data_IF_761860677956
#
_entry.id   IF_761860677956
#
_cell.length_a   1.000
_cell.length_b   1.000
_cell.length_c   1.000
_cell.angle_alpha   90.00
_cell.angle_beta   90.00
_cell.angle_gamma   90.00
#
_symmetry.space_group_name_H-M   'P 1'
#
loop_
_entity.id
_entity.type
_entity.pdbx_description
1 polymer ?
#
# COMPACT_ATOMS: atom_id res chain seq x y z
N UNK A 1 17.73 5.32 -8.23
CA UNK A 1 16.36 5.12 -8.27
C UNK A 1 15.61 4.70 -9.17
N UNK A 2 15.23 3.62 -9.07
CA UNK A 2 14.43 3.02 -10.36
C UNK A 2 12.94 3.90 -10.35
N UNK A 3 12.75 4.22 -12.07
CA UNK A 3 11.85 4.73 -12.56
C UNK A 3 10.90 3.52 -12.83
N UNK A 4 9.85 3.86 -12.45
CA UNK A 4 8.29 3.53 -12.33
C UNK A 4 7.67 3.56 -13.71
N UNK A 5 7.13 2.41 -13.88
CA UNK A 5 6.12 1.98 -15.02
C UNK A 5 4.90 2.75 -14.93
N UNK A 6 4.09 2.76 -13.68
CA UNK A 6 3.01 3.57 -13.60
C UNK A 6 3.00 5.43 -13.62
N UNK A 7 2.26 5.57 -14.82
CA UNK A 7 1.74 6.81 -15.14
C UNK A 7 0.90 7.27 -14.37
N UNK A 8 1.05 8.09 -13.04
CA UNK A 8 -0.04 8.50 -12.30
C UNK A 8 -0.70 9.89 -13.26
N UNK A 9 -1.45 10.22 -12.73
CA UNK A 9 -2.33 11.38 -13.33
C UNK A 9 -2.01 12.48 -12.90
N UNK A 10 -1.60 13.69 -12.88
CA UNK A 10 -1.27 15.01 -11.91
C UNK A 10 -1.84 16.06 -11.95
N UNK A 11 -3.47 15.86 -12.39
CA UNK A 11 -4.76 16.45 -12.08
C UNK A 11 -6.03 15.94 -11.27
N UNK A 12 -6.09 14.48 -11.87
CA UNK A 12 -7.21 13.83 -10.95
C UNK A 12 -6.51 13.24 -10.07
N UNK A 13 -8.05 13.35 -8.98
CA UNK A 13 -7.69 12.39 -7.89
C UNK A 13 -7.99 10.99 -8.31
N UNK A 14 -7.18 10.29 -7.20
CA UNK A 14 -6.98 8.93 -7.35
C UNK A 14 -6.09 8.06 -6.32
N UNK A 15 -6.82 6.71 -6.41
CA UNK A 15 -6.30 5.87 -5.04
C UNK A 15 -4.68 5.16 -5.82
N UNK A 16 -3.86 4.99 -4.75
CA UNK A 16 -2.77 4.55 -5.17
C UNK A 16 -2.69 2.75 -4.55
N UNK A 17 -2.99 2.00 -4.98
CA UNK A 17 -3.38 0.62 -4.34
C UNK A 17 -2.01 -0.57 -3.86
N UNK A 18 -1.75 -1.05 -3.36
CA UNK A 18 -0.49 -2.09 -3.57
C UNK A 18 0.37 -2.49 -2.30
N UNK A 19 0.81 -4.33 -2.58
CA UNK A 19 1.09 -4.21 -1.34
C UNK A 19 2.39 -3.31 -0.76
N UNK A 20 2.15 -3.36 0.81
CA UNK A 20 3.08 -2.40 1.27
C UNK A 20 4.57 -3.36 1.17
N UNK A 21 5.70 -1.88 1.22
CA UNK A 21 7.07 -2.16 0.85
C UNK A 21 7.18 -2.43 -0.52
N UNK A 22 5.93 -1.96 -1.33
CA UNK A 22 6.30 -1.84 -2.80
C UNK A 22 6.87 -0.52 -3.39
N UNK A 23 6.71 0.71 -2.35
CA UNK A 23 7.41 1.96 -2.76
C UNK A 23 6.28 3.24 -2.88
N UNK A 24 4.65 2.78 -2.69
CA UNK A 24 3.51 3.67 -2.91
C UNK A 24 3.89 4.97 -2.56
N UNK A 25 4.60 5.40 -1.20
CA UNK A 25 5.04 6.45 -0.61
C UNK A 25 6.03 7.42 -1.47
N UNK A 26 7.18 6.59 -1.71
CA UNK A 26 8.52 6.96 -2.03
C UNK A 26 8.14 7.57 -3.18
N UNK A 27 7.42 6.56 -4.28
CA UNK A 27 6.78 6.91 -5.65
C UNK A 27 5.99 8.35 -5.62
N UNK A 28 5.40 9.07 -4.53
CA UNK A 28 4.53 9.74 -4.55
C UNK A 28 5.20 10.88 -4.16
N UNK A 29 5.88 10.87 -3.37
CA UNK A 29 7.10 12.34 -2.81
C UNK A 29 8.29 12.38 -4.31
N UNK A 30 8.09 11.32 -5.04
CA UNK A 30 9.41 12.03 -5.82
C UNK A 30 8.25 12.28 -6.91
N UNK A 31 6.78 12.28 -7.38
CA UNK A 31 6.12 12.96 -8.46
C UNK A 31 5.59 14.01 -7.92
N UNK A 32 5.71 14.16 -6.54
CA UNK A 32 4.86 15.66 -5.94
C UNK A 32 5.91 16.39 -5.06
N UNK A 33 6.16 17.57 -5.68
CA UNK A 33 6.35 18.36 -4.76
C UNK A 33 5.87 18.63 -3.53
N UNK A 34 6.31 18.63 -2.11
CA UNK A 34 6.43 19.34 -1.07
C UNK A 34 5.67 20.74 -1.03
N UNK A 35 6.01 21.43 -1.84
CA UNK A 35 5.40 22.86 -1.97
C UNK A 35 4.37 23.25 -2.63
N UNK A 36 3.59 22.52 -3.53
CA UNK A 36 2.36 22.48 -3.92
C UNK A 36 1.44 20.84 -3.45
N UNK A 37 1.82 20.06 -2.58
CA UNK A 37 1.40 18.97 -1.14
C UNK A 37 1.45 18.98 -0.45
N UNK A 38 0.30 18.66 0.36
CA UNK A 38 0.20 18.52 1.87
C UNK A 38 0.02 17.09 2.13
N UNK A 39 1.33 16.26 2.50
CA UNK A 39 1.07 15.16 2.84
C UNK A 39 0.76 14.56 4.42
N UNK A 40 -0.22 14.03 4.58
CA UNK A 40 -1.15 13.52 5.86
C UNK A 40 -0.85 11.82 5.67
N UNK A 41 0.07 11.82 6.64
CA UNK A 41 0.31 10.44 6.95
C UNK A 41 -0.40 9.66 8.08
N UNK A 42 -1.61 8.63 8.17
CA UNK A 42 -2.47 8.31 8.86
C UNK A 42 -1.53 7.25 9.69
N UNK A 43 -0.25 6.88 9.57
CA UNK A 43 0.80 6.17 10.49
C UNK A 43 1.29 6.69 11.55
N UNK A 44 1.27 8.46 11.87
CA UNK A 44 1.55 8.95 12.96
C UNK A 44 0.39 9.01 13.69
N UNK A 45 0.84 8.45 14.98
CA UNK A 45 -0.18 8.35 16.03
C UNK A 45 -0.86 9.39 16.24
N UNK A 46 -0.26 10.40 16.86
CA UNK A 46 -0.48 11.33 16.98
C UNK A 46 -1.52 12.16 16.32
N UNK A 47 -1.62 12.03 15.29
CA UNK A 47 -2.40 12.76 14.26
C UNK A 47 -3.70 11.80 13.85
N UNK A 48 -3.32 10.70 14.03
CA UNK A 48 -4.46 9.75 14.17
C UNK A 48 -5.19 10.21 14.99
N UNK A 49 -4.70 9.88 16.26
CA UNK A 49 -5.43 10.34 17.61
C UNK A 49 -6.52 11.39 17.37
N UNK A 50 -5.68 12.73 17.03
CA UNK A 50 -6.23 14.10 17.15
C UNK A 50 -7.52 13.95 16.11
N UNK A 51 -7.31 12.74 15.06
CA UNK A 51 -8.50 12.81 13.85
C UNK A 51 -9.82 12.15 14.49
N UNK A 52 -8.97 11.24 15.22
CA UNK A 52 -10.01 10.50 15.43
C UNK A 52 -10.97 10.97 16.81
N UNK A 53 -10.33 12.09 17.93
CA UNK A 53 -11.24 12.45 18.81
C UNK A 53 -11.90 14.02 18.12
N UNK A 54 -11.58 14.45 16.88
CA UNK A 54 -12.40 15.61 16.15
C UNK A 54 -12.20 15.60 14.85
N UNK A 55 -13.40 15.22 13.90
CA UNK A 55 -13.03 14.68 13.09
C UNK A 55 -13.55 15.80 12.14
N UNK A 56 -13.50 17.05 12.13
CA UNK A 56 -13.92 18.10 12.08
C UNK A 56 -12.57 18.87 11.54
N UNK A 57 -11.09 18.01 12.12
CA UNK A 57 -9.90 19.09 12.05
C UNK A 57 -9.29 18.96 10.79
N UNK A 58 -9.84 17.62 10.04
CA UNK A 58 -8.89 17.16 8.93
C UNK A 58 -9.32 18.49 7.80
N UNK A 59 -10.46 18.99 7.98
CA UNK A 59 -11.15 19.73 6.79
C UNK A 59 -10.34 21.03 7.13
N UNK A 60 -10.39 21.39 8.52
CA UNK A 60 -9.63 22.89 9.22
C UNK A 60 -8.28 22.50 8.72
N UNK A 61 -7.52 21.70 8.82
CA UNK A 61 -6.54 21.28 8.10
C UNK A 61 -5.52 21.81 6.69
N UNK A 62 -6.68 21.00 6.09
CA UNK A 62 -6.13 21.12 4.61
C UNK A 62 -6.80 22.80 4.13
N UNK A 63 -7.53 22.81 4.86
CA UNK A 63 -8.27 24.46 4.69
C UNK A 63 -7.46 25.84 5.17
N UNK A 64 -6.16 25.56 6.32
CA UNK A 64 -5.70 26.50 6.66
C UNK A 64 -4.68 26.85 5.72
N UNK A 65 -4.28 28.51 5.72
CA UNK A 65 -3.77 29.45 4.88
C UNK A 65 -2.43 28.63 4.90
N UNK A 66 -1.79 28.20 5.79
CA UNK A 66 -0.40 28.16 5.73
C UNK A 66 -0.39 26.21 4.89
N UNK A 67 -1.46 25.64 4.97
CA UNK A 67 -1.71 24.40 4.30
C UNK A 67 -2.36 24.07 3.44
N UNK A 68 -2.78 25.52 2.88
CA UNK A 68 -3.82 25.03 1.46
C UNK A 68 -2.96 24.51 0.57
N UNK A 69 -2.24 23.72 0.00
CA UNK A 69 -1.68 23.10 -1.06
C UNK A 69 -2.91 22.87 -2.48
N UNK A 70 -2.36 22.58 -3.64
CA UNK A 70 -2.69 22.32 -4.75
C UNK A 70 -3.54 20.69 -4.57
N UNK A 71 -2.35 19.85 -3.65
CA UNK A 71 -2.70 18.46 -3.46
C UNK A 71 -2.87 18.17 -1.90
N UNK A 72 -3.64 16.97 -2.06
CA UNK A 72 -3.31 16.52 -0.68
C UNK A 72 -3.22 15.35 -1.00
N UNK A 73 -2.01 14.53 0.23
CA UNK A 73 -1.77 13.24 -0.32
C UNK A 73 -2.00 12.70 0.98
N UNK A 74 -3.31 11.31 1.03
CA UNK A 74 -3.31 10.49 1.81
C UNK A 74 -3.06 9.37 2.09
N UNK A 75 -1.72 8.92 3.16
CA UNK A 75 -1.11 7.51 3.20
C UNK A 75 -2.22 6.59 4.33
N UNK A 76 -2.20 5.60 3.48
CA UNK A 76 -3.13 4.86 4.39
C UNK A 76 -4.49 4.83 4.61
N UNK A 77 -5.40 5.13 4.05
CA UNK A 77 -6.56 6.13 4.21
C UNK A 77 -7.73 5.09 4.76
N UNK A 78 -7.28 3.74 4.34
CA UNK A 78 -7.93 2.32 5.27
C UNK A 78 -8.01 2.79 6.73
N UNK A 79 -7.04 3.04 7.28
CA UNK A 79 -7.22 3.38 8.65
C UNK A 79 -8.17 4.22 9.14
N UNK A 80 -8.53 4.89 7.99
CA UNK A 80 -10.02 6.47 8.72
C UNK A 80 -10.82 6.73 7.73
N UNK A 81 -11.09 5.71 7.07
CA UNK A 81 -12.49 5.77 5.43
C UNK A 81 -13.21 6.50 5.78
N UNK A 82 -13.30 7.22 6.77
CA UNK A 82 -14.51 8.49 7.05
C UNK A 82 -13.95 9.47 6.57
N UNK A 83 -12.58 10.08 6.14
CA UNK A 83 -11.70 10.63 5.42
C UNK A 83 -12.05 10.87 4.26
N UNK A 84 -13.09 9.98 3.52
CA UNK A 84 -13.22 9.93 2.46
C UNK A 84 -14.53 10.98 1.97
N UNK A 85 -15.42 11.12 2.76
CA UNK A 85 -16.78 11.94 3.05
C UNK A 85 -16.39 13.01 2.53
N UNK A 86 -14.97 13.42 3.35
CA UNK A 86 -15.02 14.83 3.32
C UNK A 86 -13.63 14.85 2.23
N UNK A 87 -13.07 14.36 1.93
CA UNK A 87 -12.59 14.42 0.13
C UNK A 87 -13.61 14.24 -1.05
N UNK A 88 -14.59 14.26 -1.06
CA UNK A 88 -15.57 13.75 -1.76
C UNK A 88 -15.87 15.32 -2.09
N UNK A 89 -16.56 15.65 -0.77
CA UNK A 89 -17.02 17.15 -0.76
C UNK A 89 -16.31 18.22 -1.06
N UNK A 90 -14.67 18.10 -0.94
CA UNK A 90 -13.51 18.97 -1.60
C UNK A 90 -13.05 18.77 -3.00
N UNK A 91 -13.08 17.45 -3.60
CA UNK A 91 -12.88 17.64 -4.58
C UNK A 91 -14.28 18.09 -6.16
N UNK A 92 -15.57 18.28 -4.87
CA UNK A 92 -16.73 18.98 -5.81
C UNK A 92 -16.47 20.58 -5.46
N UNK A 93 -16.10 20.59 -3.86
CA UNK A 93 -16.34 22.25 -4.26
C UNK A 93 -14.91 22.96 -4.57
N UNK A 94 -13.71 22.46 -4.32
CA UNK A 94 -12.68 23.19 -4.27
C UNK A 94 -11.49 22.63 -5.70
N UNK A 95 -12.54 21.57 -6.31
CA UNK A 95 -11.16 21.15 -7.86
C UNK A 95 -10.00 20.99 -6.91
N UNK A 96 -9.65 20.05 -5.79
CA UNK A 96 -8.64 20.00 -5.05
C UNK A 96 -8.25 18.73 -5.71
N UNK A 97 -6.71 18.45 -5.99
CA UNK A 97 -6.74 16.88 -6.30
C UNK A 97 -6.44 16.48 -4.84
N UNK A 98 -6.67 15.04 -4.97
CA UNK A 98 -6.74 13.86 -3.48
C UNK A 98 -6.18 12.82 -4.16
N UNK A 99 -4.86 12.27 -3.35
CA UNK A 99 -4.22 11.16 -4.05
C UNK A 99 -4.38 10.27 -2.52
N UNK A 100 -4.70 9.28 -2.75
CA UNK A 100 -5.45 8.50 -1.40
C UNK A 100 -4.38 7.24 -1.90
N UNK A 101 -3.53 6.83 -0.97
CA UNK A 101 -2.82 5.58 -0.49
C UNK A 101 -3.46 4.17 0.37
N UNK A 102 -3.23 2.67 0.07
CA UNK A 102 -3.18 1.65 0.51
C UNK A 102 -2.75 0.63 0.54
N UNK A 103 -3.02 -0.19 1.57
CA UNK A 103 -2.35 -1.42 1.03
C UNK A 103 -3.62 -2.79 0.26
N UNK A 104 -5.20 -1.97 0.15
CA UNK A 104 -6.04 -2.89 -0.51
C UNK A 104 -6.99 -1.74 -0.12
N UNK A 105 -7.91 -1.78 -1.76
CA UNK A 105 -9.19 -1.54 -1.48
C UNK A 105 -10.52 -2.10 -0.62
N UNK A 106 -9.90 -3.47 -0.48
CA UNK A 106 -11.05 -4.44 0.36
C UNK A 106 -11.66 -3.74 1.06
N UNK A 107 -10.50 -3.20 2.46
CA UNK A 107 -11.13 -2.50 3.78
C UNK A 107 -12.32 -1.50 3.18
N UNK A 108 -12.25 -0.49 2.05
CA UNK A 108 -12.83 0.26 1.95
C UNK A 108 -13.96 0.10 1.66
N UNK A 109 -14.23 -1.30 0.60
CA UNK A 109 -15.00 -1.62 0.34
C UNK A 109 -16.00 -2.11 1.17
N UNK A 110 -15.68 -3.24 2.29
CA UNK A 110 -16.13 -3.40 3.32
C UNK A 110 -16.70 -2.69 4.29
N UNK A 111 -16.06 -1.47 4.42
CA UNK A 111 -16.52 -0.36 4.96
C UNK A 111 -17.83 1.05 4.30
N UNK A 112 -18.14 0.21 3.03
CA UNK A 112 -19.66 0.35 2.74
C UNK A 112 -19.15 1.91 1.93
N UNK A 113 -17.68 2.03 1.54
CA UNK A 113 -16.95 3.29 1.03
C UNK A 113 -17.35 3.17 -0.49
N UNK A 114 -17.97 3.66 -1.18
CA UNK A 114 -18.15 3.93 -2.63
C UNK A 114 -16.68 4.81 -3.20
N UNK A 115 -15.55 4.05 -3.11
CA UNK A 115 -14.38 4.67 -3.98
C UNK A 115 -14.28 5.81 -4.99
N UNK A 116 -15.02 6.90 -4.09
CA UNK A 116 -15.49 8.29 -4.82
C UNK A 116 -15.96 8.06 -6.73
N UNK A 117 -17.32 7.13 -6.66
CA UNK A 117 -17.05 6.17 -7.80
C UNK A 117 -17.18 7.47 -9.24
N UNK A 118 -16.47 7.79 -10.04
CA UNK A 118 -16.58 8.59 -11.14
C UNK A 118 -15.69 9.62 -10.87
N UNK A 119 -14.89 9.96 -9.50
CA UNK A 119 -13.97 11.12 -9.06
C UNK A 119 -12.81 10.71 -8.96
N UNK A 120 -12.36 9.68 -8.47
CA UNK A 120 -11.21 9.40 -8.67
C UNK A 120 -10.49 8.10 -9.00
N UNK A 121 -9.49 7.88 -9.82
CA UNK A 121 -8.79 6.80 -10.67
C UNK A 121 -8.47 5.73 -9.54
N UNK A 122 -8.04 4.46 -10.19
CA UNK A 122 -7.43 3.30 -9.46
C UNK A 122 -6.67 3.11 -10.03
N UNK A 123 -5.41 3.21 -9.84
CA UNK A 123 -4.00 2.35 -9.57
C UNK A 123 -3.31 1.37 -9.14
N UNK A 124 -2.78 0.86 -9.25
CA UNK A 124 -2.35 -0.77 -8.47
C UNK A 124 -0.62 -0.31 -9.03
N UNK A 125 0.18 -0.15 -8.11
CA UNK A 125 1.72 -0.62 -7.40
C UNK A 125 2.05 -1.82 -7.54
N UNK A 126 2.51 -2.40 -8.17
CA UNK A 126 3.21 -3.93 -7.81
C UNK A 126 4.71 -3.43 -7.45
N UNK A 127 5.67 -4.84 -7.01
CA UNK A 127 6.78 -4.70 -6.88
C UNK A 127 7.41 -4.88 -8.02
N UNK A 128 9.10 -4.44 -8.07
CA UNK A 128 9.52 -4.29 -9.70
C UNK A 128 9.75 -5.82 -10.50
N UNK A 129 8.91 -4.49 -11.80
CA UNK A 129 8.75 -5.81 -13.14
C UNK A 129 10.44 -5.68 -13.48
N UNK A 130 10.51 -6.60 -14.35
CA UNK A 130 12.39 -7.04 -14.99
C UNK A 130 11.92 -5.39 -16.22
N UNK A 131 11.08 -5.11 -16.35
CA UNK A 131 10.78 -3.91 -17.74
C UNK A 131 11.02 -2.55 -16.72
N UNK A 132 11.21 -2.62 -14.92
CA UNK A 132 11.55 -1.11 -14.57
C UNK A 132 12.92 -1.36 -14.50
N UNK A 133 13.86 -2.66 -13.71
CA UNK A 133 14.88 -2.59 -13.52
C UNK A 133 15.70 -2.59 -14.74
N UNK A 134 15.42 -2.80 -15.81
CA UNK A 134 16.31 -2.91 -17.43
C UNK A 134 17.63 -3.73 -17.30
N UNK A 135 18.91 -2.72 -17.16
CA UNK A 135 20.22 -3.59 -17.33
C UNK A 135 20.30 -4.30 -16.06
N UNK A 136 19.69 -3.39 -14.65
CA UNK A 136 19.97 -4.25 -13.22
C UNK A 136 19.01 -5.28 -12.93
N UNK A 137 18.40 -5.72 -13.67
CA UNK A 137 17.50 -6.77 -13.65
C UNK A 137 18.65 -8.18 -13.17
N UNK A 138 18.29 -8.65 -12.44
CA UNK A 138 19.08 -9.97 -12.17
C UNK A 138 18.18 -11.49 -11.75
N UNK A 139 17.78 -12.08 -12.87
CA UNK A 139 16.87 -13.03 -12.28
C UNK A 139 17.11 -13.93 -11.31
N UNK A 140 18.04 -14.80 -11.25
CA UNK A 140 18.87 -14.78 -9.98
C UNK A 140 18.59 -14.58 -8.79
N UNK A 141 19.13 -13.09 -8.84
CA UNK A 141 18.46 -12.23 -7.39
C UNK A 141 17.16 -12.14 -7.37
N UNK A 142 15.94 -11.90 -8.11
CA UNK A 142 14.85 -11.82 -8.20
C UNK A 142 14.07 -13.25 -7.72
N UNK A 143 14.76 -14.54 -8.10
CA UNK A 143 14.53 -15.65 -7.96
C UNK A 143 14.54 -15.87 -6.04
N UNK A 144 16.09 -15.50 -5.31
CA UNK A 144 15.99 -15.78 -4.67
C UNK A 144 15.62 -14.20 -3.14
N UNK A 145 15.18 -13.06 -4.03
CA UNK A 145 14.80 -12.41 -2.87
C UNK A 145 13.64 -11.26 -3.52
N UNK A 146 13.14 -12.17 -4.10
CA UNK A 146 11.94 -11.47 -4.49
C UNK A 146 12.27 -9.70 -5.39
N UNK A 147 10.67 -8.72 -5.70
CA UNK A 147 11.11 -7.63 -6.34
C UNK A 147 10.59 -6.73 -5.37
N UNK A 148 10.75 -7.14 -4.37
CA UNK A 148 9.96 -5.92 -3.13
C UNK A 148 11.24 -4.56 -3.21
N UNK A 149 10.61 -3.80 -2.96
CA UNK A 149 12.12 -2.60 -3.43
C UNK A 149 13.33 -2.98 -2.17
N UNK A 150 13.14 -2.85 -1.15
CA UNK A 150 13.82 -3.10 -0.18
C UNK A 150 14.86 -4.09 -0.01
N UNK A 151 13.99 -5.63 -0.66
CA UNK A 151 14.44 -6.74 -0.55
C UNK A 151 15.83 -7.13 -1.89
N UNK A 152 15.39 -6.50 -2.77
CA UNK A 152 15.77 -6.32 -4.42
C UNK A 152 17.27 -5.52 -4.38
N UNK A 153 17.19 -4.44 -3.99
CA UNK A 153 18.43 -3.17 -3.36
C UNK A 153 18.90 -3.50 -2.36
N UNK A 154 18.69 -4.30 -1.71
CA UNK A 154 19.63 -4.71 -0.69
C UNK A 154 20.75 -4.89 -0.72
N UNK A 155 21.96 -4.54 -0.03
CA UNK A 155 23.53 -4.33 -0.44
C UNK A 155 24.12 -6.16 -0.60
N UNK A 156 23.55 -6.79 0.28
CA UNK A 156 23.45 -8.18 0.29
C UNK A 156 22.47 -9.50 0.97
N UNK A 157 22.94 -10.65 0.59
CA UNK A 157 21.81 -11.74 0.37
C UNK A 157 21.69 -11.82 1.97
N UNK A 158 22.37 -11.65 3.35
CA UNK A 158 22.09 -11.09 4.55
C UNK A 158 20.96 -9.74 4.69
N UNK A 159 21.29 -9.37 4.59
CA UNK A 159 20.51 -7.71 4.94
C UNK A 159 18.93 -8.04 3.92
N UNK A 160 18.77 -8.58 2.94
CA UNK A 160 17.47 -9.02 1.81
C UNK A 160 16.73 -10.55 3.05
N UNK A 161 17.67 -11.07 3.09
CA UNK A 161 16.91 -12.43 4.21
C UNK A 161 16.38 -11.79 5.46
N UNK A 162 17.12 -11.02 6.01
CA UNK A 162 16.59 -10.50 7.21
C UNK A 162 15.44 -9.47 6.97
N UNK A 163 15.34 -8.64 5.89
CA UNK A 163 14.50 -7.60 5.88
C UNK A 163 13.17 -8.50 5.55
N UNK A 164 13.35 -9.54 4.98
CA UNK A 164 12.06 -10.73 4.74
C UNK A 164 11.25 -11.49 5.81
N UNK A 165 12.29 -11.61 6.52
CA UNK A 165 12.32 -12.28 7.69
C UNK A 165 11.17 -11.28 8.38
N UNK A 166 11.73 -10.27 8.85
CA UNK A 166 11.09 -9.47 9.66
C UNK A 166 9.34 -8.67 8.74
N UNK A 167 9.98 -8.87 7.56
CA UNK A 167 8.32 -8.90 6.46
C UNK A 167 7.16 -10.18 6.89
N UNK A 168 7.71 -10.99 6.96
CA UNK A 168 6.88 -12.22 7.28
C UNK A 168 6.28 -12.39 8.29
N UNK A 169 6.92 -12.01 9.79
CA UNK A 169 7.21 -12.03 10.91
C UNK A 169 5.57 -10.43 11.54
N UNK A 170 6.14 -9.40 10.89
CA UNK A 170 5.73 -8.55 10.96
C UNK A 170 4.56 -7.64 10.34
N UNK A 171 4.68 -7.69 9.00
CA UNK A 171 3.59 -7.48 8.19
C UNK A 171 2.63 -9.06 7.64
N UNK A 172 3.07 -10.11 7.07
CA UNK A 172 2.24 -10.78 6.84
C UNK A 172 0.58 -11.27 7.98
N UNK A 173 1.74 -11.40 8.98
CA UNK A 173 0.37 -11.64 10.70
C UNK A 173 -0.22 -10.62 10.67
N UNK A 174 0.12 -9.42 11.14
CA UNK A 174 -0.70 -8.34 10.90
C UNK A 174 -1.66 -8.23 9.75
N UNK A 175 -1.31 -7.72 8.27
CA UNK A 175 -2.42 -7.78 7.69
C UNK A 175 -3.24 -8.76 7.39
N UNK A 176 -3.20 -10.07 7.30
CA UNK A 176 -3.49 -11.19 7.65
C UNK A 176 -4.72 -11.37 8.35
N UNK A 177 -4.72 -10.65 9.29
CA UNK A 177 -4.83 -10.65 10.27
C UNK A 177 -6.30 -9.71 10.09
N UNK A 178 -5.57 -8.61 10.21
CA UNK A 178 -6.78 -7.26 10.08
C UNK A 178 -7.16 -6.79 8.80
N UNK A 179 -6.79 -7.82 8.02
CA UNK A 179 -7.77 -7.97 6.40
C UNK A 179 -8.96 -8.84 6.66
N UNK A 180 -8.33 -10.32 8.06
CA UNK A 180 -9.23 -11.20 8.22
C UNK A 180 -9.84 -12.37 6.88
N UNK A 181 -8.58 -12.64 6.54
CA UNK A 181 -8.32 -13.59 5.71
C UNK A 181 -8.33 -14.25 5.84
N UNK A 182 -8.07 -15.09 7.26
CA UNK A 182 -7.70 -15.92 7.99
C UNK A 182 -8.36 -15.99 9.28
N UNK A 183 -9.14 -16.94 9.65
CA UNK A 183 -9.07 -16.53 11.36
C UNK A 183 -8.29 -17.21 11.87
N UNK A 184 -7.79 -18.26 11.50
CA UNK A 184 -6.68 -18.55 12.87
C UNK A 184 -5.08 -18.42 11.49
N UNK A 185 -3.75 -18.10 11.85
CA UNK A 185 -2.63 -17.34 11.48
C UNK A 185 -2.01 -19.29 11.82
N UNK A 186 -1.99 -20.10 12.28
CA UNK A 186 -1.29 -21.27 12.57
C UNK A 186 -1.43 -22.21 11.14
N UNK A 187 -2.31 -22.44 10.17
CA UNK A 187 -2.62 -22.70 9.49
C UNK A 187 -2.27 -22.19 7.83
N UNK A 188 -1.95 -20.65 7.94
CA UNK A 188 -1.63 -19.75 7.55
C UNK A 188 0.05 -19.73 7.61
N UNK A 189 0.26 -20.04 8.33
CA UNK A 189 1.87 -20.04 8.06
C UNK A 189 2.54 -21.81 8.18
N UNK A 190 1.90 -22.68 7.95
CA UNK A 190 1.73 -23.69 7.28
C UNK A 190 2.02 -23.84 6.10
N UNK A 191 0.74 -23.26 5.64
CA UNK A 191 0.58 -23.42 4.38
C UNK A 191 1.30 -22.20 3.65
N UNK A 192 2.27 -21.37 4.59
CA UNK A 192 3.54 -20.48 3.60
C UNK A 192 4.86 -21.30 3.24
N UNK A 193 4.89 -22.27 4.34
CA UNK A 193 5.94 -22.89 4.34
C UNK A 193 5.79 -24.31 3.31
N UNK A 194 4.40 -24.98 3.37
CA UNK A 194 4.25 -25.53 2.07
C UNK A 194 4.01 -25.19 0.64
N UNK A 195 3.27 -24.01 0.53
CA UNK A 195 3.78 -23.22 -0.97
C UNK A 195 5.29 -22.90 -1.29
N UNK A 196 6.05 -22.60 -0.43
CA UNK A 196 7.08 -22.65 -0.80
C UNK A 196 7.72 -23.54 -1.21
N UNK A 197 7.74 -25.05 -0.90
CA UNK A 197 8.11 -25.97 -1.66
C UNK A 197 7.52 -26.51 -2.59
N UNK A 198 6.24 -26.01 -3.25
CA UNK A 198 5.56 -26.37 -3.98
C UNK A 198 5.84 -25.19 -5.55
N UNK A 199 7.09 -24.55 -4.97
CA UNK A 199 7.67 -23.95 -6.17
C UNK A 199 7.87 -24.77 -7.40
N UNK A 200 7.79 -24.44 -8.59
CA UNK A 200 7.40 -25.46 -9.80
C UNK A 200 7.00 -26.54 -9.81
N UNK A 201 6.43 -26.83 -9.14
CA UNK A 201 5.37 -28.23 -9.20
C UNK A 201 3.68 -28.10 -9.26
N UNK A 202 3.32 -29.36 -9.96
CA UNK A 202 2.21 -29.24 -10.03
C UNK A 202 1.17 -29.01 -8.80
N UNK A 203 -0.08 -28.00 -8.94
CA UNK A 203 -0.34 -27.83 -7.69
C UNK A 203 -1.83 -28.48 -7.60
N UNK A 204 -1.63 -29.79 -6.08
CA UNK A 204 -2.71 -30.43 -5.85
C UNK A 204 -3.15 -29.19 -4.67
N UNK A 205 -4.41 -28.98 -4.76
CA UNK A 205 -5.32 -28.18 -3.46
C UNK A 205 -5.29 -29.20 -2.41
N UNK A 206 -5.76 -30.44 -2.81
CA UNK A 206 -6.18 -31.35 -1.28
C UNK A 206 -4.88 -32.43 -0.90
N UNK A 207 -4.00 -31.98 -1.78
CA UNK A 207 -2.63 -32.80 -0.89
C UNK A 207 -2.09 -31.37 0.01
N UNK A 208 -2.40 -30.14 -0.66
CA UNK A 208 -2.12 -28.66 0.26
C UNK A 208 -2.72 -28.79 1.42
N UNK A 209 -3.89 -28.91 1.52
CA UNK A 209 -4.87 -28.83 2.42
C UNK A 209 -4.64 -29.58 3.44
N UNK A 210 -4.49 -30.49 3.12
CA UNK A 210 -3.98 -32.12 3.95
C UNK A 210 -2.41 -31.62 5.48
N UNK A 211 -1.72 -31.51 3.99
CA UNK A 211 -0.07 -31.12 4.34
C UNK A 211 -0.49 -29.71 5.70
N UNK A 212 -1.35 -28.68 4.87
CA UNK A 212 -1.60 -27.50 6.12
C UNK A 212 -2.48 -27.42 7.71
N UNK A 213 -3.31 -28.73 7.35
CA UNK A 213 -4.66 -29.25 7.97
C UNK A 213 -5.55 -28.51 8.46
N UNK A 214 -6.14 -28.26 6.99
CA UNK A 214 -7.85 -27.37 6.74
C UNK A 214 -8.21 -28.26 5.64
#
# INVERSE_FOLDING_TARGET
MVKRLCKLSKTHSFFLFGPRGCGKSTLLQNIFSPDETLFVDLLDIALFDDLMLDPGRFERMINAPASRKKRVVIDEIQKFPRLLDVVHQQIQRNKRQFVMTGSSSRKLKQAGTNLLAGRAWLYQLFPFSAAELKSDFDLKRALERGTLPDAYLAADASDAKEYLTSFVSTYLEKEIQQEQWVKNLEPFRRFLAVSAQMNGKILNRSAIAREVGV
#
